data_IF_419053407032
#
_entry.id   IF_419053407032
#
_cell.length_a   1.000
_cell.length_b   1.000
_cell.length_c   1.000
_cell.angle_alpha   90.00
_cell.angle_beta   90.00
_cell.angle_gamma   90.00
#
_symmetry.space_group_name_H-M   'P 1'
#
loop_
_entity.id
_entity.type
_entity.pdbx_description
1 polymer ?
#
# COMPACT_ATOMS: atom_id res chain seq x y z
N UNK A 1 -0.23 -6.41 -20.21
CA UNK A 1 0.48 -6.15 -19.34
C UNK A 1 0.31 -7.30 -18.33
N UNK A 2 2.09 -7.52 -17.59
CA UNK A 2 2.39 -8.78 -16.72
C UNK A 2 1.94 -7.94 -15.03
N UNK A 3 1.03 -8.38 -14.58
CA UNK A 3 0.27 -8.31 -12.91
C UNK A 3 1.53 -8.67 -11.88
N UNK A 4 2.74 -8.78 -12.48
CA UNK A 4 3.61 -9.55 -11.50
C UNK A 4 3.93 -8.89 -10.51
N UNK A 5 3.17 -7.90 -10.18
CA UNK A 5 3.78 -6.97 -8.35
C UNK A 5 2.51 -7.50 -7.83
N UNK A 6 0.83 -7.81 -8.22
CA UNK A 6 0.03 -9.09 -7.34
C UNK A 6 0.94 -10.01 -6.85
N UNK A 7 1.17 -11.11 -7.60
CA UNK A 7 1.92 -12.25 -7.48
C UNK A 7 3.07 -11.77 -6.37
N UNK A 8 3.87 -10.82 -6.53
CA UNK A 8 5.23 -10.15 -5.73
C UNK A 8 3.94 -9.24 -4.04
N UNK A 9 3.39 -9.40 -4.00
CA UNK A 9 2.21 -8.86 -2.87
C UNK A 9 2.94 -7.58 -2.97
N UNK A 10 3.76 -6.66 -4.20
CA UNK A 10 4.05 -5.15 -4.27
C UNK A 10 3.04 -3.85 -4.26
N UNK A 11 3.16 -3.15 -3.14
CA UNK A 11 2.70 -2.39 -2.67
C UNK A 11 3.04 -1.27 -3.92
N UNK A 12 2.27 -0.18 -4.86
CA UNK A 12 2.66 0.58 -5.66
C UNK A 12 1.79 2.01 -4.84
N UNK A 13 2.80 2.87 -4.99
CA UNK A 13 2.99 4.40 -4.23
C UNK A 13 3.00 5.39 -5.56
N UNK A 14 1.78 6.25 -5.97
CA UNK A 14 1.97 7.33 -7.09
C UNK A 14 2.01 8.69 -6.22
N UNK A 15 3.15 9.08 -6.65
CA UNK A 15 3.37 10.41 -6.26
C UNK A 15 3.59 11.62 -7.14
N UNK A 16 2.60 12.78 -6.99
CA UNK A 16 2.87 13.45 -8.11
C UNK A 16 1.99 14.92 -7.93
N UNK A 17 1.77 15.95 -8.31
CA UNK A 17 0.84 16.80 -8.69
C UNK A 17 -0.71 16.50 -8.65
N UNK A 18 -1.57 17.27 -8.54
CA UNK A 18 -3.11 17.28 -9.07
C UNK A 18 -2.64 17.58 -10.54
N UNK A 19 -3.90 16.75 -11.16
CA UNK A 19 -4.29 16.20 -12.53
C UNK A 19 -3.12 15.66 -13.46
N UNK A 20 -2.11 15.14 -12.86
CA UNK A 20 -1.27 14.20 -13.94
C UNK A 20 -1.53 12.85 -13.51
N UNK A 21 -3.22 12.35 -13.59
CA UNK A 21 -3.47 11.52 -14.23
C UNK A 21 -3.09 10.05 -13.40
N UNK A 22 -3.27 10.12 -11.92
CA UNK A 22 -2.37 9.41 -10.87
C UNK A 22 -3.41 8.32 -10.62
N UNK A 23 -4.94 8.98 -10.41
CA UNK A 23 -5.85 8.13 -9.94
C UNK A 23 -6.43 7.61 -11.53
N UNK A 24 -6.57 8.00 -12.29
CA UNK A 24 -6.50 7.18 -13.54
C UNK A 24 -5.30 5.58 -13.73
N UNK A 25 -4.53 6.22 -13.61
CA UNK A 25 -3.02 4.70 -13.06
C UNK A 25 -3.72 3.98 -12.52
N UNK A 26 -4.13 4.63 -11.31
CA UNK A 26 -4.13 3.59 -10.43
C UNK A 26 -5.85 3.00 -10.91
N UNK A 27 -6.84 2.90 -11.17
CA UNK A 27 -7.69 2.23 -11.63
C UNK A 27 -7.80 1.71 -13.12
N UNK A 28 -6.50 1.99 -13.35
CA UNK A 28 -6.42 1.07 -15.06
C UNK A 28 -5.66 -0.06 -14.62
N UNK A 29 -4.79 -0.31 -14.06
CA UNK A 29 -4.06 -0.81 -12.63
C UNK A 29 -4.97 -1.96 -12.07
N UNK A 30 -6.11 -1.18 -11.28
CA UNK A 30 -7.29 -2.04 -10.74
C UNK A 30 -8.14 -2.71 -11.94
N UNK A 31 -8.64 -2.03 -12.91
CA UNK A 31 -9.21 -2.60 -13.85
C UNK A 31 -8.32 -3.80 -14.83
N UNK A 32 -7.03 -3.74 -15.28
CA UNK A 32 -6.38 -4.53 -15.48
C UNK A 32 -6.18 -5.68 -14.58
N UNK A 33 -6.13 -6.31 -13.29
CA UNK A 33 -6.39 -6.73 -11.88
C UNK A 33 -7.43 -7.87 -12.06
N UNK A 34 -8.89 -6.81 -12.47
CA UNK A 34 -10.04 -7.66 -12.44
C UNK A 34 -10.06 -8.22 -13.85
N UNK A 35 -9.45 -7.76 -15.14
CA UNK A 35 -9.39 -8.70 -16.22
C UNK A 35 -8.46 -10.09 -16.32
N UNK A 36 -7.57 -9.66 -15.58
CA UNK A 36 -6.98 -10.80 -15.25
C UNK A 36 -7.12 -11.70 -13.92
N UNK A 37 -8.56 -11.64 -13.28
CA UNK A 37 -9.33 -12.66 -12.67
C UNK A 37 -8.85 -12.40 -11.27
N UNK A 38 -8.60 -11.07 -10.58
CA UNK A 38 -8.27 -10.93 -9.67
C UNK A 38 -9.22 -10.00 -8.75
N UNK A 39 -9.52 -9.71 -7.57
CA UNK A 39 -10.37 -9.22 -7.21
C UNK A 39 -9.56 -8.06 -6.81
N UNK A 40 -10.29 -6.69 -6.88
CA UNK A 40 -10.20 -5.44 -7.01
C UNK A 40 -10.68 -4.38 -6.03
N UNK A 41 -10.77 -3.35 -5.38
CA UNK A 41 -11.47 -2.32 -4.81
C UNK A 41 -10.66 -1.27 -4.89
N UNK A 42 -11.55 -0.15 -4.96
CA UNK A 42 -11.02 0.88 -5.43
C UNK A 42 -11.47 2.37 -4.27
N UNK A 43 -11.45 3.07 -3.60
CA UNK A 43 -11.83 4.07 -2.76
C UNK A 43 -11.04 5.15 -2.50
N UNK A 44 -11.41 6.47 -1.86
CA UNK A 44 -10.67 7.32 -1.68
C UNK A 44 -10.26 7.08 0.29
N UNK A 45 -9.29 7.35 0.83
CA UNK A 45 -8.69 7.67 2.04
C UNK A 45 -9.48 7.93 2.76
N UNK A 46 -10.25 9.27 2.14
CA UNK A 46 -11.37 10.01 3.40
C UNK A 46 -12.75 8.97 3.41
N UNK A 47 -13.24 8.47 2.44
CA UNK A 47 -14.48 7.76 2.39
C UNK A 47 -14.17 6.56 3.35
N UNK A 48 -13.36 5.61 2.52
CA UNK A 48 -12.30 4.74 3.81
C UNK A 48 -12.40 5.09 5.27
N UNK A 49 -11.82 5.71 5.98
CA UNK A 49 -11.72 5.92 7.33
C UNK A 49 -12.38 6.73 7.83
N UNK A 50 -13.54 7.58 7.46
CA UNK A 50 -14.76 7.98 7.36
C UNK A 50 -15.77 7.01 7.92
N UNK A 51 -16.06 6.00 7.21
CA UNK A 51 -16.67 4.53 6.97
C UNK A 51 -16.03 3.83 8.41
N UNK A 52 -14.47 3.47 8.58
CA UNK A 52 -14.26 2.93 8.85
C UNK A 52 -14.19 3.98 10.97
N UNK A 53 -13.87 4.54 10.97
CA UNK A 53 -14.20 5.87 11.98
C UNK A 53 -15.60 5.73 12.48
N UNK A 54 -16.47 5.96 11.91
CA UNK A 54 -18.04 5.77 12.12
C UNK A 54 -18.74 4.18 12.65
N UNK A 55 -17.67 3.46 12.68
CA UNK A 55 -17.81 2.15 13.74
C UNK A 55 -17.37 2.20 15.27
N UNK A 56 -18.65 1.58 15.51
CA UNK A 56 -18.58 2.14 17.57
C UNK A 56 -17.96 0.46 18.02
N UNK A 57 -19.03 -0.25 16.63
CA UNK A 57 -18.77 -1.71 17.34
C UNK A 57 -17.46 -2.18 16.71
N UNK A 58 -16.49 -3.02 17.67
CA UNK A 58 -15.34 -3.92 17.48
C UNK A 58 -15.64 -4.91 16.34
N UNK A 59 -16.72 -5.52 16.41
CA UNK A 59 -17.22 -6.57 15.24
C UNK A 59 -17.42 -6.17 14.36
N UNK A 60 -18.34 -4.94 14.18
CA UNK A 60 -18.79 -4.03 12.88
C UNK A 60 -17.66 -3.42 11.95
N UNK A 61 -15.98 -2.78 12.89
CA UNK A 61 -15.66 -2.56 12.44
C UNK A 61 -14.22 -3.78 11.70
N UNK A 62 -14.00 -4.64 12.87
CA UNK A 62 -13.40 -5.97 11.98
C UNK A 62 -13.77 -6.24 10.86
N UNK A 63 -15.06 -6.50 10.73
CA UNK A 63 -15.63 -6.70 9.57
C UNK A 63 -15.57 -6.08 8.39
N UNK A 64 -15.40 -4.74 8.69
CA UNK A 64 -15.50 -3.44 7.68
C UNK A 64 -13.90 -3.51 7.45
N UNK A 65 -12.99 -3.69 8.07
CA UNK A 65 -11.94 -3.80 7.78
C UNK A 65 -11.19 -5.05 7.06
N UNK A 66 -11.69 -6.18 7.41
CA UNK A 66 -11.72 -7.29 6.32
C UNK A 66 -12.03 -7.11 4.94
N UNK A 67 -13.42 -6.12 4.86
CA UNK A 67 -13.87 -5.90 3.48
C UNK A 67 -12.47 -5.35 2.75
N UNK A 68 -11.50 -4.32 3.44
CA UNK A 68 -10.95 -3.48 2.89
C UNK A 68 -9.47 -4.52 2.68
N UNK A 69 -8.94 -5.26 3.19
CA UNK A 69 -8.16 -6.12 3.79
C UNK A 69 -8.08 -7.69 2.62
N UNK A 70 -9.33 -7.84 2.41
CA UNK A 70 -9.22 -8.98 1.60
C UNK A 70 -9.19 -9.04 0.21
N UNK A 71 -9.54 -8.16 -0.68
CA UNK A 71 -9.32 -7.93 -1.96
C UNK A 71 -7.40 -7.94 -2.44
N UNK A 72 -7.55 -8.93 -3.23
CA UNK A 72 -5.83 -8.98 -4.21
C UNK A 72 -5.21 -7.74 -4.35
N UNK A 73 -6.35 -6.71 -4.57
CA UNK A 73 -5.65 -5.06 -5.28
C UNK A 73 -6.58 -4.15 -4.46
N UNK A 74 -6.12 -3.28 -3.08
CA UNK A 74 -6.73 -2.56 -3.06
C UNK A 74 -6.06 -1.30 -3.41
N UNK A 75 -6.96 -0.53 -4.09
CA UNK A 75 -6.45 1.20 -4.62
C UNK A 75 -7.09 2.18 -3.26
N UNK A 76 -6.20 2.94 -2.67
CA UNK A 76 -6.61 3.77 -1.99
C UNK A 76 -6.20 5.08 -2.59
N UNK A 77 -7.17 5.83 -2.71
CA UNK A 77 -7.11 7.32 -3.41
C UNK A 77 -6.88 8.41 -2.01
N UNK A 78 -5.89 9.42 -3.03
CA UNK A 78 -5.61 10.73 -1.99
C UNK A 78 -5.61 10.78 -0.19
N UNK A 79 -4.51 9.94 -0.12
CA UNK A 79 -3.71 10.04 0.96
C UNK A 79 -2.97 10.72 1.81
N UNK A 80 -2.76 11.88 0.81
CA UNK A 80 -2.59 13.09 1.18
C UNK A 80 -3.12 13.98 1.33
N UNK A 81 -4.22 14.10 1.50
CA UNK A 81 -5.05 15.02 1.81
C UNK A 81 -5.98 15.73 3.01
N UNK A 82 -5.98 14.50 3.94
CA UNK A 82 -6.85 14.53 5.58
C UNK A 82 -6.01 15.19 6.18
N UNK A 83 -5.65 15.81 7.16
CA UNK A 83 -5.56 16.31 8.59
C UNK A 83 -6.42 15.17 9.46
N UNK A 84 -5.60 13.60 9.26
CA UNK A 84 -6.25 12.41 9.54
C UNK A 84 -5.77 12.69 11.21
N UNK A 85 -6.89 13.07 11.99
CA UNK A 85 -7.15 12.88 13.74
C UNK A 85 -5.82 11.03 13.63
N UNK A 86 -5.74 10.91 15.03
CA UNK A 86 -4.88 10.05 15.54
C UNK A 86 -5.92 8.71 14.84
N UNK A 87 -7.25 8.10 15.54
CA UNK A 87 -7.85 7.58 14.72
C UNK A 87 -8.07 7.30 13.64
N UNK A 88 -7.41 8.07 12.93
CA UNK A 88 -7.73 7.95 11.45
C UNK A 88 -6.18 7.06 10.90
N UNK A 89 -5.17 7.50 11.84
CA UNK A 89 -4.06 7.48 11.37
C UNK A 89 -3.65 5.68 11.86
N UNK A 90 -4.20 5.54 13.30
CA UNK A 90 -4.22 3.88 13.59
C UNK A 90 -5.25 2.86 12.74
N UNK A 91 -6.28 3.68 12.34
CA UNK A 91 -7.22 2.84 11.35
C UNK A 91 -6.33 2.73 10.05
N UNK A 92 -5.73 3.61 9.29
CA UNK A 92 -4.55 3.52 8.04
C UNK A 92 -3.91 2.45 8.52
N UNK A 93 -3.16 2.92 9.59
CA UNK A 93 -2.33 1.46 9.89
C UNK A 93 -2.40 0.05 10.16
N UNK A 94 -3.29 -0.20 10.78
CA UNK A 94 -4.03 -1.48 10.79
C UNK A 94 -4.38 -2.00 9.59
N UNK A 95 -5.20 -1.77 8.40
CA UNK A 95 -5.30 -1.70 7.45
C UNK A 95 -4.07 -2.52 6.66
N UNK A 96 -3.29 -1.34 6.78
CA UNK A 96 -1.68 -1.49 5.70
C UNK A 96 -0.91 -2.93 6.44
N UNK A 97 -0.76 -2.88 7.99
CA UNK A 97 -0.57 -3.91 7.91
C UNK A 97 -1.08 -5.56 7.99
N UNK A 98 -2.23 -5.36 7.76
CA UNK A 98 -3.34 -6.86 7.63
C UNK A 98 -2.94 -6.74 6.01
N UNK A 99 -2.64 -6.03 4.99
CA UNK A 99 -2.17 -6.35 3.62
C UNK A 99 -0.58 -6.46 3.30
N UNK A 100 -0.17 -5.95 4.54
CA UNK A 100 1.39 -6.23 4.32
C UNK A 100 2.17 -7.35 4.29
N UNK A 101 2.06 -7.69 2.64
CA UNK A 101 3.41 -9.12 2.29
C UNK A 101 2.21 -10.76 2.10
N UNK A 102 0.95 -9.49 2.10
CA UNK A 102 -0.09 -10.66 1.86
C UNK A 102 -1.05 -10.14 0.28
N UNK A 103 -1.50 -9.20 0.32
CA UNK A 103 -2.27 -8.64 -0.89
C UNK A 103 -1.15 -7.13 -1.41
N UNK A 104 -1.45 -6.80 -2.72
CA UNK A 104 -1.50 -5.71 -3.14
C UNK A 104 -1.72 -4.72 -2.82
N UNK A 105 -1.45 -3.15 -2.74
CA UNK A 105 -1.93 -2.10 -2.42
C UNK A 105 -1.61 -1.09 -3.19
N UNK A 106 -2.18 -0.32 -4.16
CA UNK A 106 -1.85 0.64 -5.07
C UNK A 106 -2.37 1.84 -4.40
N UNK A 107 -1.11 3.39 -3.92
CA UNK A 107 -1.92 4.32 -2.91
C UNK A 107 -1.55 5.51 -3.84
N UNK A 108 -2.73 6.24 -4.01
CA UNK A 108 -2.26 7.70 -4.91
C UNK A 108 -1.77 9.06 -3.56
N UNK A 109 -0.80 9.56 -3.75
CA UNK A 109 -0.42 11.31 -3.28
C UNK A 109 -0.16 12.53 -4.06
N UNK A 110 -0.92 13.45 -3.01
CA UNK A 110 -0.22 14.13 -4.37
C UNK A 110 0.58 15.32 -3.20
N UNK A 111 1.33 14.57 -1.97
CA UNK A 111 2.18 15.45 -1.31
C UNK A 111 3.17 14.32 -1.21
N UNK A 112 4.61 15.18 -1.39
CA UNK A 112 6.16 14.42 -1.27
C UNK A 112 5.70 13.95 0.12
N UNK A 113 6.62 12.85 0.41
CA UNK A 113 6.65 12.43 1.83
C UNK A 113 7.91 13.31 2.03
N UNK A 114 7.77 13.23 3.51
CA UNK A 114 8.49 14.62 4.18
C UNK A 114 9.84 13.45 4.13
N UNK A 115 11.25 13.63 3.04
CA UNK A 115 12.00 13.23 2.91
C UNK A 115 12.61 12.98 1.45
N UNK A 116 12.16 13.40 0.22
CA UNK A 116 12.20 12.48 -0.72
C UNK A 116 12.01 13.62 -1.57
N UNK A 117 12.81 14.79 -2.21
CA UNK A 117 12.44 15.12 -3.97
C UNK A 117 12.28 14.43 -4.93
N UNK A 118 11.72 14.21 -5.71
CA UNK A 118 11.71 13.46 -7.02
C UNK A 118 10.59 12.08 -6.76
N UNK A 119 10.16 11.85 -7.42
CA UNK A 119 9.16 10.95 -8.32
C UNK A 119 9.82 9.51 -8.16
N UNK A 120 9.44 9.08 -7.14
CA UNK A 120 9.66 7.55 -7.00
C UNK A 120 9.18 6.77 -7.30
N UNK A 121 9.31 5.83 -8.05
CA UNK A 121 8.54 4.49 -8.13
C UNK A 121 8.99 3.42 -7.06
N UNK A 122 8.40 3.36 -6.00
CA UNK A 122 8.97 2.24 -4.89
C UNK A 122 8.23 0.90 -4.88
N UNK A 123 8.61 0.24 -5.85
CA UNK A 123 8.69 -1.35 -5.64
C UNK A 123 9.21 -1.70 -4.40
N UNK A 124 8.23 -1.86 -3.53
CA UNK A 124 8.99 -2.73 -2.05
C UNK A 124 9.32 -3.91 -2.01
N UNK A 125 10.91 -4.40 -2.30
CA UNK A 125 11.32 -5.75 -1.66
C UNK A 125 13.23 -4.94 -1.29
N UNK A 126 13.44 -4.58 0.10
CA UNK A 126 14.64 -4.91 0.02
C UNK A 126 15.15 -6.36 0.23
N UNK A 127 16.27 -6.90 -0.73
CA UNK A 127 16.89 -8.26 -1.26
C UNK A 127 16.29 -9.08 -0.47
N UNK A 128 15.95 -10.59 -0.92
CA UNK A 128 16.43 -11.99 -0.12
C UNK A 128 17.94 -12.01 -0.23
N UNK A 129 18.72 -12.45 0.82
CA UNK A 129 19.77 -13.03 0.93
C UNK A 129 19.79 -14.12 -0.41
N UNK A 130 21.05 -14.46 -1.17
CA UNK A 130 21.47 -14.84 -2.55
C UNK A 130 21.46 -15.79 -1.85
N UNK A 131 21.03 -17.24 -2.11
CA UNK A 131 21.65 -18.71 -1.91
C UNK A 131 22.75 -19.03 -3.01
N UNK A 132 23.68 -19.48 -2.59
CA UNK A 132 24.69 -19.72 -3.19
C UNK A 132 23.93 -21.28 -4.43
N UNK A 133 23.87 -21.58 -5.54
CA UNK A 133 23.80 -22.57 -5.94
C UNK A 133 23.80 -24.04 -5.13
N UNK A 134 24.58 -23.96 -3.97
CA UNK A 134 24.90 -24.92 -2.99
C UNK A 134 24.31 -24.80 -1.62
N UNK A 135 22.72 -23.84 -1.70
CA UNK A 135 21.51 -23.84 -0.82
C UNK A 135 22.68 -23.58 0.15
N UNK A 136 23.74 -23.07 0.67
CA UNK A 136 24.17 -22.57 1.75
C UNK A 136 23.66 -21.11 2.12
N UNK A 137 23.24 -20.68 3.42
CA UNK A 137 23.24 -19.11 3.71
C UNK A 137 24.36 -18.37 3.95
N UNK A 138 24.40 -17.31 3.19
CA UNK A 138 25.60 -16.43 3.46
C UNK A 138 24.72 -15.50 4.58
N UNK A 139 26.48 -15.48 5.68
CA UNK A 139 26.28 -14.65 6.86
C UNK A 139 25.87 -13.23 6.63
N UNK A 140 25.14 -12.57 7.55
CA UNK A 140 24.11 -11.17 7.60
C UNK A 140 25.31 -10.48 8.15
N UNK A 141 25.62 -9.51 6.73
CA UNK A 141 26.05 -8.19 7.23
C UNK A 141 24.91 -7.48 8.68
N UNK A 142 25.18 -7.07 9.58
CA UNK A 142 24.78 -6.16 10.69
C UNK A 142 24.31 -5.14 10.01
N UNK A 143 22.74 -4.64 9.95
CA UNK A 143 22.45 -3.48 9.52
C UNK A 143 22.87 -2.54 11.10
N UNK A 144 23.53 -1.41 10.44
CA UNK A 144 24.17 -0.78 11.44
C UNK A 144 22.80 0.47 11.34
N UNK A 145 22.15 0.97 12.65
CA UNK A 145 21.06 1.89 12.24
C UNK A 145 22.00 3.41 12.60
N UNK A 146 22.05 4.06 11.11
CA UNK A 146 23.02 4.88 11.73
C UNK A 146 22.74 6.21 12.26
N UNK A 147 22.35 6.38 13.47
CA UNK A 147 21.99 7.45 13.99
C UNK A 147 23.28 8.77 13.49
N UNK A 148 22.43 9.84 13.25
CA UNK A 148 22.93 11.37 13.03
C UNK A 148 22.22 12.12 13.12
N UNK A 149 22.34 13.27 14.03
CA UNK A 149 21.79 14.59 14.12
C UNK A 149 21.11 15.02 13.16
#
# INVERSE_FOLDING_TARGET
MSLEFIKDTANVVLIGPNGVGKSTLALNLAYQAIAGGHTALFTTAGQMLGELAALDSDSALRRRLNRYASPDVLVIDEVGYLSYSNRHADLLFELVSRRYGVTSTVVTTNRPFKGNRSITHTLTRRRRPHRDDRGRRCPKRRMSVDKTA
#
